data_IF_724322238584
#
_entry.id   IF_724322238584
#
_cell.length_a   1.000
_cell.length_b   1.000
_cell.length_c   1.000
_cell.angle_alpha   90.00
_cell.angle_beta   90.00
_cell.angle_gamma   90.00
#
_symmetry.space_group_name_H-M   'P 1'
#
loop_
_entity.id
_entity.type
_entity.pdbx_description
1 polymer ?
#
# COMPACT_ATOMS: atom_id res chain seq x y z
N UNK A 1 20.13 -16.13 -6.98
CA UNK A 1 18.40 -16.58 -5.74
C UNK A 1 18.15 -17.77 -5.92
N UNK A 2 17.44 -18.23 -5.47
CA UNK A 2 16.62 -19.66 -5.51
C UNK A 2 15.72 -19.57 -6.30
N UNK A 3 14.84 -20.56 -7.05
CA UNK A 3 13.63 -20.34 -7.71
C UNK A 3 12.50 -21.14 -7.08
N UNK A 4 11.59 -20.83 -6.19
CA UNK A 4 10.69 -20.98 -5.91
C UNK A 4 9.24 -21.23 -6.62
N UNK A 5 8.95 -22.58 -6.87
CA UNK A 5 7.27 -22.95 -7.37
C UNK A 5 6.40 -23.58 -6.64
N UNK A 6 5.56 -22.58 -7.16
CA UNK A 6 4.41 -22.82 -6.33
C UNK A 6 3.18 -23.35 -7.26
N UNK A 7 2.40 -23.95 -7.00
CA UNK A 7 1.34 -24.59 -7.56
C UNK A 7 -0.23 -23.78 -7.57
N UNK A 8 -0.80 -23.97 -8.05
CA UNK A 8 -1.86 -22.90 -7.59
C UNK A 8 -2.94 -23.58 -8.53
N UNK A 9 -4.42 -23.46 -7.75
CA UNK A 9 -6.19 -23.95 -8.61
C UNK A 9 -6.91 -22.39 -8.72
N UNK A 10 -6.76 -22.26 -10.47
CA UNK A 10 -7.21 -20.92 -10.21
C UNK A 10 -8.73 -21.11 -11.26
N UNK A 11 -9.83 -20.22 -11.75
CA UNK A 11 -10.82 -20.43 -12.44
C UNK A 11 -10.37 -20.48 -13.92
N UNK A 12 -10.77 -21.30 -14.65
CA UNK A 12 -10.37 -21.51 -16.18
C UNK A 12 -10.31 -20.25 -16.21
N UNK A 13 -11.55 -19.18 -16.49
CA UNK A 13 -12.23 -18.37 -17.24
C UNK A 13 -10.69 -17.17 -17.00
N UNK A 14 -10.22 -17.13 -15.50
CA UNK A 14 -9.12 -16.18 -15.54
C UNK A 14 -8.05 -16.53 -16.09
N UNK A 15 -7.23 -18.22 -16.06
CA UNK A 15 -6.66 -18.31 -16.57
C UNK A 15 -6.63 -18.56 -18.05
N UNK A 16 -7.92 -18.08 -18.87
CA UNK A 16 -8.32 -17.76 -20.38
C UNK A 16 -7.71 -15.93 -20.46
N UNK A 17 -8.23 -15.11 -19.70
CA UNK A 17 -8.16 -13.87 -19.52
C UNK A 17 -6.14 -13.20 -19.64
N UNK A 18 -5.82 -14.19 -18.73
CA UNK A 18 -4.12 -13.93 -18.51
C UNK A 18 -3.75 -14.38 -19.99
N UNK A 19 -4.41 -15.39 -20.94
CA UNK A 19 -3.49 -15.83 -22.33
C UNK A 19 -3.85 -14.92 -23.34
N UNK A 20 -5.06 -14.21 -23.16
CA UNK A 20 -5.49 -13.32 -24.16
C UNK A 20 -4.56 -11.77 -23.98
N UNK A 21 -4.31 -11.60 -23.16
CA UNK A 21 -2.96 -10.90 -22.09
C UNK A 21 -1.74 -11.15 -22.68
N UNK A 22 -1.38 -12.03 -22.94
CA UNK A 22 -0.26 -12.65 -23.98
C UNK A 22 -0.09 -13.20 -25.19
N UNK A 23 -1.76 -13.41 -25.94
CA UNK A 23 -1.69 -13.26 -27.64
C UNK A 23 -1.46 -11.84 -27.66
N UNK A 24 -1.97 -10.95 -27.42
CA UNK A 24 -2.68 -9.53 -27.29
C UNK A 24 -0.90 -8.83 -27.11
N UNK A 25 -0.12 -9.39 -26.50
CA UNK A 25 1.38 -8.92 -26.38
C UNK A 25 1.71 -8.15 -25.23
N UNK A 26 0.53 -7.96 -24.24
CA UNK A 26 1.19 -7.27 -23.21
C UNK A 26 1.99 -7.95 -22.14
N UNK A 27 1.96 -9.61 -22.75
CA UNK A 27 3.11 -10.47 -21.81
C UNK A 27 3.81 -11.22 -22.36
N UNK A 28 5.25 -11.50 -22.13
CA UNK A 28 5.51 -13.16 -23.18
C UNK A 28 5.18 -13.84 -22.73
N UNK A 29 5.11 -14.35 -21.36
CA UNK A 29 4.66 -15.62 -20.49
C UNK A 29 3.24 -15.16 -19.32
N UNK A 30 2.78 -16.57 -19.38
CA UNK A 30 1.90 -16.79 -18.10
C UNK A 30 2.83 -16.47 -16.61
N UNK A 31 3.86 -16.67 -16.60
CA UNK A 31 4.75 -16.72 -15.49
C UNK A 31 4.80 -15.03 -15.39
N UNK A 32 5.21 -14.42 -16.16
CA UNK A 32 5.54 -12.96 -16.02
C UNK A 32 4.23 -12.13 -15.81
N UNK A 33 2.94 -12.54 -16.53
CA UNK A 33 1.79 -11.81 -16.34
C UNK A 33 1.21 -12.39 -14.70
N UNK A 34 1.82 -13.44 -14.42
CA UNK A 34 1.07 -13.80 -12.79
C UNK A 34 1.88 -13.41 -11.84
N UNK A 35 3.24 -13.18 -12.25
CA UNK A 35 4.07 -11.97 -11.38
C UNK A 35 4.34 -10.88 -11.10
N UNK A 36 3.54 -9.94 -12.33
CA UNK A 36 3.33 -8.82 -11.96
C UNK A 36 1.61 -8.36 -11.56
N UNK A 37 0.78 -9.45 -11.64
CA UNK A 37 -0.50 -9.39 -11.09
C UNK A 37 -0.38 -9.65 -9.72
N UNK A 38 0.67 -10.28 -8.85
CA UNK A 38 0.79 -10.78 -7.59
C UNK A 38 2.13 -9.15 -7.11
N UNK A 39 2.75 -8.85 -7.63
CA UNK A 39 3.81 -7.19 -7.30
C UNK A 39 2.57 -6.30 -7.37
N UNK A 40 1.42 -6.32 -7.95
CA UNK A 40 0.17 -4.90 -8.01
C UNK A 40 -0.58 -5.37 -6.68
N UNK A 41 -0.73 -6.64 -6.48
CA UNK A 41 -1.25 -7.30 -5.48
C UNK A 41 -0.99 -6.59 -3.52
N UNK A 42 0.61 -6.74 -4.11
CA UNK A 42 1.06 -6.89 -2.83
C UNK A 42 1.64 -5.04 -2.44
N UNK A 43 1.53 -4.39 -3.39
CA UNK A 43 1.84 -3.11 -3.32
C UNK A 43 0.16 -2.56 -3.82
N UNK A 44 -0.75 -2.72 -3.85
CA UNK A 44 -2.03 -2.04 -3.25
C UNK A 44 -1.92 -2.54 -1.65
N UNK A 45 -2.16 -3.77 -1.16
CA UNK A 45 -2.36 -3.81 0.46
C UNK A 45 -1.21 -2.66 1.12
N UNK A 46 0.19 -2.59 0.85
CA UNK A 46 0.92 -1.87 1.40
C UNK A 46 0.29 -0.38 1.68
N UNK A 47 -0.17 -0.14 0.02
CA UNK A 47 -1.00 1.11 0.22
C UNK A 47 -1.94 1.48 1.17
N UNK A 48 -2.80 0.33 1.26
CA UNK A 48 -3.95 0.50 1.86
C UNK A 48 -3.35 0.38 3.62
N UNK A 49 -2.70 -0.14 3.74
CA UNK A 49 -1.91 -0.33 5.25
C UNK A 49 -1.39 1.35 5.24
N UNK A 50 -0.97 1.61 5.03
CA UNK A 50 -0.01 3.24 4.84
C UNK A 50 -1.18 4.12 5.45
N UNK A 51 -2.44 3.83 4.56
CA UNK A 51 -3.67 5.55 4.19
C UNK A 51 -4.21 4.64 5.60
N UNK A 52 -4.14 3.42 6.44
CA UNK A 52 -5.12 3.03 7.47
C UNK A 52 -3.36 3.97 8.97
N UNK A 53 -2.38 3.89 8.85
CA UNK A 53 -1.87 4.34 9.63
C UNK A 53 -1.64 6.31 9.94
N UNK A 54 -1.73 6.20 8.25
CA UNK A 54 -2.07 7.95 7.93
C UNK A 54 -3.66 8.83 9.13
N UNK A 55 -4.39 7.77 8.52
CA UNK A 55 -5.62 8.36 9.39
C UNK A 55 -5.53 7.52 11.11
N UNK A 56 -5.29 6.76 11.11
CA UNK A 56 -4.49 6.34 12.76
C UNK A 56 -4.38 7.64 13.50
N UNK A 57 -2.66 8.53 12.72
CA UNK A 57 -2.32 9.35 13.16
C UNK A 57 -3.12 11.00 12.98
N UNK A 58 -3.62 10.81 11.64
CA UNK A 58 -4.67 12.01 11.83
C UNK A 58 -5.60 11.84 12.79
N UNK A 59 -6.64 11.06 13.41
CA UNK A 59 -7.08 10.99 14.40
C UNK A 59 -7.00 11.32 15.85
N UNK A 60 -5.38 10.59 16.29
CA UNK A 60 -4.66 10.89 17.03
C UNK A 60 -3.88 12.28 17.22
N UNK A 61 -3.68 13.09 15.89
CA UNK A 61 -3.40 14.24 16.30
C UNK A 61 -4.14 15.83 16.24
N UNK A 62 -5.55 15.17 15.82
CA UNK A 62 -6.71 16.19 16.06
C UNK A 62 -7.30 16.98 16.97
N UNK A 63 -6.79 16.59 17.93
CA UNK A 63 -6.45 17.18 19.57
C UNK A 63 -5.33 17.70 20.11
N UNK A 64 -4.13 17.53 18.87
CA UNK A 64 -3.24 18.02 19.63
C UNK A 64 -3.20 19.94 19.56
N UNK A 65 -2.54 20.61 20.62
CA UNK A 65 -2.25 22.30 20.16
C UNK A 65 -1.64 21.94 18.89
N UNK A 66 -2.05 23.23 17.64
CA UNK A 66 -0.83 23.09 16.57
C UNK A 66 0.64 23.74 17.20
N UNK A 67 1.48 23.73 16.69
CA UNK A 67 2.89 24.16 16.79
C UNK A 67 2.98 25.58 17.23
N UNK A 68 1.94 26.26 16.98
CA UNK A 68 2.32 27.73 17.36
C UNK A 68 1.61 27.93 18.71
N UNK A 69 0.03 27.26 18.85
CA UNK A 69 -0.19 27.15 20.09
C UNK A 69 0.34 26.59 21.36
N UNK A 70 1.20 25.62 20.95
CA UNK A 70 2.12 24.72 21.82
C UNK A 70 3.41 25.47 21.97
N UNK A 71 3.61 26.50 21.38
CA UNK A 71 4.80 27.41 21.24
C UNK A 71 4.53 28.79 22.33
N UNK A 72 2.65 29.16 22.23
CA UNK A 72 2.37 30.08 22.60
C UNK A 72 2.29 29.61 23.99
N UNK A 73 1.61 28.46 24.26
CA UNK A 73 1.64 28.06 25.46
C UNK A 73 2.88 27.97 26.57
N UNK A 74 4.15 27.47 25.61
CA UNK A 74 5.07 27.48 26.41
C UNK A 74 5.93 28.31 27.06
N UNK A 75 5.65 29.86 25.76
CA UNK A 75 5.73 31.16 26.35
C UNK A 75 5.13 31.57 27.74
N UNK A 76 3.88 31.79 27.52
CA UNK A 76 2.79 31.72 28.92
C UNK A 76 3.01 31.31 30.14
N UNK A 77 3.84 29.70 29.69
CA UNK A 77 3.79 29.43 31.06
C UNK A 77 5.16 29.70 31.87
N UNK A 78 6.33 30.20 30.98
CA UNK A 78 7.67 31.04 30.94
C UNK A 78 7.64 32.39 31.58
N UNK A 79 6.61 33.43 31.34
CA UNK A 79 6.24 34.35 31.81
C UNK A 79 5.81 34.45 32.77
N UNK A 80 5.26 33.26 33.78
CA UNK A 80 4.33 32.90 35.37
C UNK A 80 5.48 32.95 36.20
N UNK A 81 6.59 32.67 35.77
CA UNK A 81 7.81 32.11 37.04
C UNK A 81 8.99 33.78 37.39
#
# INVERSE_FOLDING_TARGET
>A
MARIQVNLKLDEKIVHEVERLIEEGYFKTKTEAFTEALKLLIRQYKVDQLKKILEEIREGTEKLPSVTEAVVALHEEEDLD
#
